data_IF_167281672198
#
_entry.id   IF_167281672198
#
_cell.length_a   1.000
_cell.length_b   1.000
_cell.length_c   1.000
_cell.angle_alpha   90.00
_cell.angle_beta   90.00
_cell.angle_gamma   90.00
#
_symmetry.space_group_name_H-M   'P 1'
#
loop_
_entity.id
_entity.type
_entity.pdbx_description
1 polymer ?
#
# COMPACT_ATOMS: atom_id res chain seq x y z
N UNK A 1 8.56 -16.58 3.90
CA UNK A 1 8.42 -17.89 4.14
C UNK A 1 9.17 -17.56 2.13
N UNK A 2 9.98 -18.49 2.54
CA UNK A 2 11.28 -18.95 1.34
C UNK A 2 10.32 -19.95 0.65
N UNK A 3 10.23 -19.91 -0.65
CA UNK A 3 9.22 -21.06 -1.22
C UNK A 3 9.94 -21.23 -2.32
N UNK A 4 10.33 -22.34 -2.67
CA UNK A 4 11.08 -22.92 -4.01
C UNK A 4 10.99 -24.16 -4.67
N UNK A 5 11.00 -24.00 -5.85
CA UNK A 5 10.94 -25.15 -6.92
C UNK A 5 12.22 -25.61 -7.30
N UNK A 6 12.18 -27.10 -7.10
CA UNK A 6 12.98 -28.07 -7.55
C UNK A 6 13.12 -27.57 -9.29
N UNK A 7 13.92 -27.68 -10.11
CA UNK A 7 14.00 -27.57 -11.31
C UNK A 7 15.32 -28.91 -11.75
N UNK A 8 15.34 -28.95 -13.16
CA UNK A 8 16.68 -29.73 -13.76
C UNK A 8 18.03 -29.10 -12.87
N UNK A 9 17.83 -28.07 -13.16
CA UNK A 9 19.22 -27.05 -12.82
C UNK A 9 19.36 -26.77 -11.45
N UNK A 10 18.80 -27.07 -10.50
CA UNK A 10 18.51 -26.65 -9.37
C UNK A 10 17.65 -26.05 -8.47
N UNK A 11 17.38 -25.21 -7.28
CA UNK A 11 16.14 -24.96 -6.72
C UNK A 11 16.05 -23.10 -7.22
N UNK A 12 15.03 -23.18 -7.85
CA UNK A 12 14.33 -21.48 -7.86
C UNK A 12 13.17 -21.19 -7.10
N UNK A 13 13.56 -20.05 -6.92
CA UNK A 13 12.73 -19.42 -6.06
C UNK A 13 11.49 -19.13 -7.14
N UNK A 14 10.31 -19.66 -6.44
CA UNK A 14 8.99 -19.03 -6.61
C UNK A 14 8.66 -18.15 -7.21
N UNK A 15 7.78 -17.57 -7.91
CA UNK A 15 7.66 -16.04 -8.51
C UNK A 15 7.04 -15.24 -6.95
N UNK A 16 6.49 -15.78 -6.44
CA UNK A 16 5.43 -15.74 -5.19
C UNK A 16 6.39 -15.29 -4.01
N UNK A 17 7.49 -15.60 -3.76
CA UNK A 17 8.60 -16.30 -2.97
C UNK A 17 9.15 -14.28 -2.06
N UNK A 18 8.74 -14.51 -0.64
CA UNK A 18 8.99 -13.09 -0.33
C UNK A 18 9.40 -13.51 1.16
N UNK A 19 10.88 -13.32 1.37
CA UNK A 19 11.81 -13.55 2.49
C UNK A 19 11.05 -13.14 4.08
N UNK A 20 10.55 -11.74 3.62
CA UNK A 20 10.12 -11.06 4.84
C UNK A 20 8.92 -10.07 4.05
N UNK A 21 7.93 -10.10 5.21
CA UNK A 21 6.85 -8.86 4.93
C UNK A 21 6.40 -8.11 6.20
N UNK A 22 6.24 -7.37 6.73
CA UNK A 22 6.48 -6.46 7.88
C UNK A 22 5.27 -5.49 7.98
N UNK A 23 4.11 -5.74 8.47
CA UNK A 23 2.90 -4.79 8.40
C UNK A 23 2.69 -4.09 9.86
N UNK A 24 2.73 -2.81 9.87
CA UNK A 24 2.34 -2.25 11.41
C UNK A 24 0.87 -1.58 10.92
N UNK A 25 -0.19 -1.75 11.45
CA UNK A 25 -1.15 -0.98 11.64
C UNK A 25 -1.56 -0.67 13.24
N UNK A 26 -1.72 0.79 13.42
CA UNK A 26 -2.74 1.72 14.33
C UNK A 26 -3.55 2.67 13.74
N UNK A 27 -4.48 2.12 14.77
CA UNK A 27 -5.79 3.61 15.08
C UNK A 27 -6.31 3.84 16.00
N UNK A 28 -6.43 4.94 16.44
CA UNK A 28 -6.87 5.12 17.71
C UNK A 28 -7.45 6.57 17.51
N UNK A 29 -8.31 6.72 19.13
CA UNK A 29 -8.62 8.23 19.63
C UNK A 29 -7.58 8.70 19.68
N UNK A 30 -7.29 10.53 19.12
CA UNK A 30 -6.25 11.08 20.22
C UNK A 30 -6.93 11.43 21.79
N UNK A 31 -5.90 10.23 22.69
CA UNK A 31 -6.40 11.12 24.04
C UNK A 31 -6.39 12.53 24.37
N UNK A 32 -7.20 12.45 25.27
CA UNK A 32 -8.71 14.31 25.54
C UNK A 32 -8.59 15.02 24.21
N UNK A 33 -9.06 14.44 23.18
CA UNK A 33 -9.94 14.88 22.06
C UNK A 33 -10.48 13.62 21.41
N UNK A 34 -11.30 13.07 22.12
CA UNK A 34 -12.14 12.13 21.67
C UNK A 34 -12.58 12.31 20.14
N UNK A 35 -12.83 13.30 19.83
CA UNK A 35 -13.66 13.91 18.25
C UNK A 35 -12.27 13.68 17.33
N UNK A 36 -11.44 13.08 17.60
CA UNK A 36 -10.18 12.66 16.72
C UNK A 36 -9.28 11.07 16.46
N UNK A 37 -9.53 10.78 15.51
CA UNK A 37 -8.97 9.86 15.48
C UNK A 37 -7.98 9.44 14.57
N UNK A 38 -6.43 8.97 14.79
CA UNK A 38 -5.38 9.24 14.19
C UNK A 38 -5.13 7.41 13.85
N UNK A 39 -4.92 7.47 12.41
CA UNK A 39 -4.22 6.05 11.89
C UNK A 39 -3.08 5.91 10.98
N UNK A 40 -2.20 4.74 11.39
CA UNK A 40 -1.04 4.78 11.22
C UNK A 40 -0.71 3.37 10.12
N UNK A 41 -0.51 3.44 8.60
CA UNK A 41 -0.18 1.91 8.66
C UNK A 41 0.52 1.79 7.84
N UNK A 42 2.28 0.89 8.04
CA UNK A 42 2.77 0.80 7.89
C UNK A 42 3.68 -0.39 6.71
N UNK A 43 4.19 -0.52 5.84
CA UNK A 43 4.54 -2.05 4.96
C UNK A 43 5.80 -1.72 4.39
N UNK A 44 6.60 -3.10 4.96
CA UNK A 44 7.41 -3.72 4.34
C UNK A 44 7.96 -4.60 3.69
N UNK A 45 8.25 -5.14 2.79
CA UNK A 45 8.17 -6.53 1.96
C UNK A 45 9.59 -6.18 1.28
N UNK A 46 9.78 -8.29 1.36
CA UNK A 46 10.95 -8.11 0.37
C UNK A 46 10.42 -7.98 -1.15
N UNK A 47 11.25 -7.72 -2.32
CA UNK A 47 11.42 -7.62 -3.18
C UNK A 47 10.43 -9.12 -3.77
N UNK A 48 9.96 -9.34 -4.99
CA UNK A 48 9.68 -10.64 -5.93
C UNK A 48 10.49 -11.26 -6.62
N UNK A 49 11.40 -12.44 -6.88
CA UNK A 49 12.05 -12.64 -7.97
C UNK A 49 11.33 -12.93 -9.25
N UNK A 50 11.71 -12.39 -10.05
CA UNK A 50 11.46 -11.54 -11.25
C UNK A 50 12.42 -12.27 -12.54
N UNK A 51 11.78 -12.95 -14.12
CA UNK A 51 12.86 -13.04 -14.82
C UNK A 51 12.49 -12.29 -15.90
N UNK A 52 13.46 -12.27 -17.07
CA UNK A 52 13.28 -11.73 -18.50
C UNK A 52 12.16 -12.55 -19.20
N UNK A 53 11.41 -12.42 -19.87
CA UNK A 53 10.68 -13.02 -20.50
C UNK A 53 10.67 -14.19 -21.86
N UNK A 54 11.79 -14.07 -22.34
CA UNK A 54 13.03 -14.74 -22.97
C UNK A 54 13.58 -15.77 -22.59
N UNK A 55 13.73 -15.62 -21.15
CA UNK A 55 14.51 -16.34 -20.29
C UNK A 55 14.03 -17.36 -19.29
N UNK A 56 14.16 -18.61 -19.29
CA UNK A 56 13.53 -19.13 -17.69
C UNK A 56 13.88 -18.94 -16.92
N UNK A 57 13.35 -18.81 -15.79
CA UNK A 57 13.75 -18.97 -14.35
C UNK A 57 14.91 -19.50 -13.85
N UNK A 58 15.55 -20.86 -14.50
CA UNK A 58 16.21 -21.46 -14.15
C UNK A 58 17.60 -20.94 -14.51
N UNK A 59 17.44 -20.01 -15.93
CA UNK A 59 18.83 -19.63 -16.69
C UNK A 59 19.29 -17.83 -15.82
N UNK A 60 18.40 -17.36 -14.76
CA UNK A 60 18.54 -16.55 -14.43
C UNK A 60 17.39 -15.54 -13.70
N UNK A 61 17.26 -14.90 -12.47
CA UNK A 61 16.29 -13.51 -12.31
C UNK A 61 16.81 -13.15 -11.34
N UNK A 62 16.68 -12.14 -11.22
CA UNK A 62 16.86 -10.53 -10.02
C UNK A 62 15.61 -10.37 -9.60
N UNK A 63 15.57 -10.07 -8.09
CA UNK A 63 14.91 -9.61 -7.36
C UNK A 63 14.49 -8.00 -7.60
N UNK A 64 12.82 -7.65 -7.91
CA UNK A 64 12.62 -6.04 -7.23
C UNK A 64 12.85 -5.28 -6.34
N UNK A 65 13.22 -4.09 -6.19
CA UNK A 65 13.45 -3.66 -5.24
C UNK A 65 12.57 -4.05 -4.31
N UNK A 66 12.63 -3.61 -2.23
CA UNK A 66 11.16 -4.02 -1.54
C UNK A 66 10.10 -2.77 -1.79
N UNK A 67 8.97 -3.40 -1.25
CA UNK A 67 8.08 -2.60 -1.14
C UNK A 67 7.94 -1.83 0.18
N UNK A 68 8.11 -0.86 -0.22
CA UNK A 68 8.02 0.40 1.79
C UNK A 68 6.68 1.21 1.38
N UNK A 69 5.98 1.23 2.38
CA UNK A 69 4.76 2.62 2.37
C UNK A 69 4.31 2.74 3.51
N UNK A 70 4.18 4.02 3.81
CA UNK A 70 3.57 4.71 5.48
C UNK A 70 2.44 5.37 4.77
N UNK A 71 0.88 4.86 5.24
CA UNK A 71 -0.05 5.55 5.61
C UNK A 71 -0.54 6.33 7.04
N UNK A 72 -0.61 7.75 6.77
CA UNK A 72 -0.88 8.46 7.78
C UNK A 72 -2.22 8.98 7.45
N UNK A 73 -3.56 8.81 8.29
CA UNK A 73 -4.97 9.73 8.32
C UNK A 73 -5.07 10.24 9.65
N UNK A 74 -5.77 11.38 9.19
CA UNK A 74 -6.38 11.78 10.73
C UNK A 74 -8.08 12.51 10.28
N UNK A 75 -8.58 12.39 11.47
CA UNK A 75 -10.53 11.91 10.90
C UNK A 75 -10.88 12.76 12.55
N UNK A 76 -11.89 13.87 12.33
CA UNK A 76 -12.13 14.50 12.87
C UNK A 76 -14.05 14.42 13.11
N UNK A 77 -14.31 14.44 14.19
CA UNK A 77 -16.07 14.60 13.97
C UNK A 77 -16.42 16.03 14.05
N UNK A 78 -16.88 15.89 13.03
CA UNK A 78 -17.66 17.74 12.99
C UNK A 78 -19.12 17.44 13.30
N UNK A 79 -19.87 16.17 13.88
CA UNK A 79 -21.16 16.26 14.51
C UNK A 79 -21.95 14.85 15.06
N UNK A 80 -22.42 14.74 16.22
CA UNK A 80 -22.58 13.28 16.71
C UNK A 80 -23.43 13.76 17.29
N UNK A 81 -24.71 12.45 17.89
CA UNK A 81 -25.79 12.31 18.69
C UNK A 81 -26.06 13.47 19.50
N UNK A 82 -25.53 14.15 20.38
CA UNK A 82 -25.67 15.55 21.32
C UNK A 82 -25.66 16.83 20.29
N UNK A 83 -24.68 17.02 19.28
CA UNK A 83 -24.98 17.91 18.66
C UNK A 83 -25.97 18.34 18.37
N UNK A 84 -26.56 20.16 18.57
CA UNK A 84 -27.75 20.68 17.62
C UNK A 84 -27.73 20.80 16.24
N UNK A 85 -26.95 20.64 15.55
CA UNK A 85 -27.14 19.91 13.86
C UNK A 85 -27.61 18.58 13.76
N UNK A 86 -27.16 17.42 14.98
CA UNK A 86 -27.96 16.18 14.48
C UNK A 86 -29.51 16.08 14.96
N UNK A 87 -29.53 17.39 15.82
CA UNK A 87 -31.26 17.57 15.63
C UNK A 87 -32.21 18.57 14.43
N UNK A 88 -31.24 18.43 13.42
CA UNK A 88 -32.25 18.83 12.65
C UNK A 88 -32.96 17.92 11.41
N UNK A 89 -34.34 17.72 11.28
CA UNK A 89 -34.35 16.60 10.64
C UNK A 89 -33.76 16.04 9.34
N UNK A 90 -33.49 16.75 8.48
CA UNK A 90 -32.38 15.94 7.58
C UNK A 90 -31.14 15.10 8.34
N UNK A 91 -30.51 15.69 9.67
CA UNK A 91 -29.12 14.97 10.00
C UNK A 91 -29.89 14.47 11.04
N UNK A 92 -31.38 14.21 11.57
CA UNK A 92 -31.34 12.75 12.44
C UNK A 92 -31.46 11.39 12.44
N UNK A 93 -30.96 11.42 11.21
CA UNK A 93 -31.27 9.47 10.49
C UNK A 93 -29.46 9.41 10.65
N UNK A 94 -28.42 10.09 11.26
CA UNK A 94 -26.70 9.93 10.95
C UNK A 94 -26.83 10.32 12.43
N UNK A 95 -25.80 9.11 13.39
CA UNK A 95 -25.28 9.15 14.01
C UNK A 95 -24.34 9.96 14.86
N UNK A 96 -23.52 9.88 13.50
CA UNK A 96 -22.09 10.99 13.37
C UNK A 96 -21.62 11.41 12.03
N UNK A 97 -21.02 12.30 11.63
CA UNK A 97 -20.42 13.01 10.77
C UNK A 97 -18.53 13.36 11.34
N UNK A 98 -17.76 12.23 10.24
CA UNK A 98 -16.59 12.51 10.14
C UNK A 98 -16.00 13.03 8.36
N UNK A 99 -15.15 13.89 8.97
CA UNK A 99 -14.24 14.37 7.74
C UNK A 99 -12.63 13.83 8.30
N UNK A 100 -12.07 13.56 7.15
CA UNK A 100 -10.85 12.50 7.29
C UNK A 100 -10.00 13.25 6.31
N UNK A 101 -8.45 13.43 6.42
CA UNK A 101 -7.41 13.28 5.79
C UNK A 101 -7.01 12.05 5.60
N UNK A 102 -6.25 11.82 4.32
CA UNK A 102 -5.49 10.74 4.61
C UNK A 102 -4.22 11.01 3.58
N UNK A 103 -3.46 10.54 3.98
CA UNK A 103 -1.84 11.00 3.08
C UNK A 103 -1.29 9.55 3.25
N UNK A 104 -1.39 8.63 1.48
CA UNK A 104 -0.95 7.75 1.32
C UNK A 104 0.69 7.53 0.64
N UNK A 105 1.53 7.34 1.16
CA UNK A 105 2.84 6.91 0.92
C UNK A 105 3.68 8.46 1.13
N UNK A 106 3.35 8.36 2.65
CA UNK A 106 3.98 9.72 3.06
C UNK A 106 5.24 10.01 2.58
N UNK A 107 6.03 8.91 2.45
CA UNK A 107 7.63 9.04 2.74
C UNK A 107 7.79 8.74 0.93
N UNK A 108 6.61 9.09 0.07
CA UNK A 108 6.96 9.18 -1.47
C UNK A 108 7.85 8.24 -2.02
N UNK A 109 8.14 7.16 -1.29
CA UNK A 109 9.15 5.87 -2.23
C UNK A 109 8.40 5.34 -3.12
N UNK A 110 9.02 5.16 -3.95
CA UNK A 110 9.29 4.70 -5.65
C UNK A 110 9.12 3.62 -5.53
N UNK A 111 8.39 3.17 -5.56
CA UNK A 111 7.68 1.15 -5.39
C UNK A 111 7.10 1.18 -6.83
N UNK A 112 8.27 0.13 -7.17
CA UNK A 112 8.17 -0.58 -8.64
C UNK A 112 7.12 -1.80 -8.74
N UNK A 113 5.79 -1.57 -9.29
CA UNK A 113 4.70 -2.29 -10.04
C UNK A 113 5.48 -3.65 -10.54
N UNK A 114 5.46 -3.12 -11.80
CA UNK A 114 5.96 -4.29 -12.85
C UNK A 114 7.26 -3.34 -13.75
N UNK A 115 7.78 -4.59 -14.73
CA UNK A 115 8.55 -3.88 -15.26
C UNK A 115 7.79 -3.90 -17.13
N UNK A 116 8.70 -3.08 -17.93
CA UNK A 116 8.52 -3.50 -19.40
C UNK A 116 9.64 -3.60 -19.77
N UNK A 117 9.46 -4.51 -20.53
CA UNK A 117 10.97 -5.43 -21.12
C UNK A 117 11.42 -4.77 -22.99
N UNK A 118 12.05 -4.14 -23.17
CA UNK A 118 12.70 -3.88 -23.99
C UNK A 118 14.31 -4.03 -24.61
N UNK A 119 14.46 -4.69 -26.30
CA UNK A 119 15.16 -5.50 -26.52
C UNK A 119 15.59 -4.03 -26.97
N UNK A 120 16.72 -4.48 -27.11
CA UNK A 120 17.84 -3.45 -28.30
C UNK A 120 18.32 -3.95 -29.54
N UNK A 121 18.86 -3.12 -30.05
CA UNK A 121 19.27 -3.15 -31.68
C UNK A 121 20.60 -4.86 -31.63
N UNK A 122 20.81 -5.21 -30.24
CA UNK A 122 21.45 -6.19 -30.40
C UNK A 122 21.21 -7.63 -29.28
N UNK A 123 19.71 -7.76 -29.35
CA UNK A 123 19.13 -8.16 -28.90
C UNK A 123 18.80 -8.75 -27.32
N UNK A 124 19.16 -7.70 -26.36
CA UNK A 124 19.94 -7.67 -25.27
C UNK A 124 17.95 -7.60 -24.52
N UNK A 125 17.44 -7.97 -23.22
CA UNK A 125 16.43 -7.05 -23.05
C UNK A 125 16.36 -6.52 -22.09
N UNK A 126 16.25 -5.30 -21.76
CA UNK A 126 16.21 -3.94 -20.60
C UNK A 126 15.01 -4.07 -19.71
N UNK A 127 15.01 -4.56 -18.53
CA UNK A 127 14.20 -3.95 -17.51
C UNK A 127 13.82 -2.64 -17.66
N UNK A 128 12.63 -1.79 -17.80
CA UNK A 128 12.30 -0.62 -17.38
C UNK A 128 11.27 -0.71 -16.22
N UNK A 129 11.41 -0.03 -15.04
CA UNK A 129 10.68 -0.37 -13.87
C UNK A 129 9.61 0.67 -14.35
N UNK A 130 7.95 0.00 -13.78
CA UNK A 130 6.79 0.81 -14.26
C UNK A 130 6.45 1.23 -12.27
N UNK A 131 7.00 2.37 -12.00
CA UNK A 131 6.04 2.75 -10.77
C UNK A 131 4.91 3.05 -10.16
N UNK A 132 4.36 2.66 -8.73
CA UNK A 132 2.83 2.85 -8.61
C UNK A 132 3.04 4.35 -8.31
N UNK A 133 1.95 4.54 -8.14
CA UNK A 133 1.81 5.99 -7.82
C UNK A 133 2.50 6.91 -6.63
N UNK A 134 2.99 8.03 -6.12
CA UNK A 134 3.90 8.48 -5.46
C UNK A 134 2.48 9.15 -4.35
N UNK A 135 3.24 9.97 -3.41
CA UNK A 135 2.23 10.61 -2.82
C UNK A 135 1.13 11.11 -2.50
N UNK A 136 -0.11 10.71 -2.48
CA UNK A 136 -1.16 10.83 -2.45
C UNK A 136 -2.20 11.74 -1.39
N UNK A 137 -3.27 12.50 -1.74
CA UNK A 137 -3.82 13.13 -0.65
C UNK A 137 -5.11 12.73 -0.62
N UNK A 138 -6.24 12.13 0.23
CA UNK A 138 -7.38 11.88 0.24
C UNK A 138 -8.26 12.57 1.13
N UNK A 139 -9.51 13.28 0.88
CA UNK A 139 -10.14 13.39 1.96
C UNK A 139 -11.14 12.93 1.69
N UNK A 140 -12.08 12.43 2.73
CA UNK A 140 -12.97 11.62 3.12
C UNK A 140 -13.89 12.49 3.84
N UNK A 141 -15.38 12.18 3.90
CA UNK A 141 -16.50 12.08 4.51
C UNK A 141 -17.15 11.19 4.71
N UNK A 142 -17.17 10.89 5.86
CA UNK A 142 -18.13 9.59 5.98
C UNK A 142 -19.58 10.09 7.31
N UNK A 143 -20.36 9.28 7.13
CA UNK A 143 -21.60 9.38 7.47
C UNK A 143 -22.11 7.98 8.27
N UNK A 144 -22.29 8.14 9.49
CA UNK A 144 -22.44 6.81 10.40
C UNK A 144 -24.01 7.03 10.45
N UNK A 145 -24.66 5.89 10.29
CA UNK A 145 -26.81 6.17 10.59
C UNK A 145 -26.45 5.13 11.99
#
# INVERSE_FOLDING_TARGET
MTAKEKTASGYVPLPTEQRYSVGLFFQDYVPRFPKYRFSLKAIWSDGLPMAAPRKGRAEGYFRTPPYRRVDIGLSRRLAGGEDRIMQKPFFRSFKSIWIGLDVFNLLDFANVNSYYWVTDIYYNQNAVPNYLTGRQFNLRLSFEF
#
